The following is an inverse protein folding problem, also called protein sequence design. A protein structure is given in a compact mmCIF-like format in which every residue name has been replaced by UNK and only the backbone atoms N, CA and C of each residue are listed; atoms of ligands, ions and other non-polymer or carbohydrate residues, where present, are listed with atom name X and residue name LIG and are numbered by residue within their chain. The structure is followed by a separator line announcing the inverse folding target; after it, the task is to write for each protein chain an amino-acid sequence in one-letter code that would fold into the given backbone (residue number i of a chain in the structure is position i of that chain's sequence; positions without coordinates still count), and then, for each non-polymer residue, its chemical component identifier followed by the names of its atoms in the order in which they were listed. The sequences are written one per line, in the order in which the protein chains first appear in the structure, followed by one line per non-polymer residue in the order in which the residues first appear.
data_IF_885523247948
#
_entry.id   IF_885523247948
#
_cell.length_a   1.000
_cell.length_b   1.000
_cell.length_c   1.000
_cell.angle_alpha   90.00
_cell.angle_beta   90.00
_cell.angle_gamma   90.00
#
_symmetry.space_group_name_H-M   'P 1'
#
loop_
_entity.id
_entity.type
_entity.pdbx_description
1 polymer ?
#
# COMPACT_ATOMS: atom_id res chain seq x y z
N UNK A 1 -49.51 16.14 -53.64
CA UNK A 1 -48.11 15.44 -53.77
C UNK A 1 -47.26 15.49 -52.26
N UNK A 2 -47.86 14.66 -51.51
CA UNK A 2 -46.84 14.70 -50.54
C UNK A 2 -45.98 13.74 -50.38
N UNK A 3 -44.58 14.35 -50.15
CA UNK A 3 -43.64 13.46 -50.02
C UNK A 3 -42.99 13.74 -48.53
N UNK A 4 -43.88 11.92 -48.06
CA UNK A 4 -43.25 12.62 -46.67
C UNK A 4 -42.06 11.75 -46.60
N UNK A 5 -41.21 12.40 -46.31
CA UNK A 5 -39.64 12.12 -46.11
C UNK A 5 -39.68 11.37 -44.52
N UNK A 6 -40.03 10.70 -44.68
CA UNK A 6 -39.31 9.91 -43.11
C UNK A 6 -37.79 9.81 -42.96
N UNK A 7 -37.60 11.02 -42.53
CA UNK A 7 -36.16 10.82 -41.83
C UNK A 7 -36.07 9.98 -40.81
N UNK A 8 -35.84 9.04 -40.93
CA UNK A 8 -35.24 7.94 -39.64
C UNK A 8 -33.85 8.51 -39.42
N UNK A 9 -34.10 8.63 -38.03
CA UNK A 9 -32.95 9.28 -37.41
C UNK A 9 -32.70 7.69 -36.61
N UNK A 10 -32.01 6.83 -37.29
CA UNK A 10 -31.29 6.08 -36.63
C UNK A 10 -30.67 6.95 -35.36
N UNK A 11 -30.60 6.34 -34.33
CA UNK A 11 -29.92 6.82 -33.44
C UNK A 11 -29.38 5.59 -32.81
N UNK A 12 -28.17 5.40 -33.51
CA UNK A 12 -26.91 4.64 -33.30
C UNK A 12 -26.80 5.07 -32.03
N UNK A 13 -27.58 4.15 -30.92
CA UNK A 13 -26.74 4.38 -29.54
C UNK A 13 -26.05 3.60 -29.35
N UNK A 14 -24.73 4.58 -29.48
CA UNK A 14 -23.41 3.92 -29.33
C UNK A 14 -23.09 3.44 -27.74
N UNK A 15 -23.43 2.41 -27.08
CA UNK A 15 -23.44 2.03 -26.05
C UNK A 15 -21.87 1.68 -25.50
N UNK A 16 -21.45 3.03 -25.63
CA UNK A 16 -19.58 2.71 -25.01
C UNK A 16 -20.19 1.95 -23.65
N UNK A 17 -19.40 0.37 -24.11
CA UNK A 17 -19.30 -0.27 -22.71
C UNK A 17 -17.90 -0.15 -22.24
N UNK A 18 -18.03 0.77 -21.56
CA UNK A 18 -16.78 0.77 -20.50
C UNK A 18 -16.85 -0.19 -19.57
N UNK A 19 -15.47 -0.77 -20.28
CA UNK A 19 -15.34 -1.84 -19.44
C UNK A 19 -14.07 -1.16 -18.26
N UNK A 20 -14.62 -0.88 -17.37
CA UNK A 20 -14.53 -0.60 -16.13
C UNK A 20 -13.25 -1.92 -15.43
N UNK A 21 -12.19 -1.81 -15.99
CA UNK A 21 -11.04 -2.88 -15.25
C UNK A 21 -10.84 -2.70 -14.00
N UNK A 22 -11.83 -3.08 -13.32
CA UNK A 22 -11.81 -2.82 -11.98
C UNK A 22 -10.64 -4.04 -11.35
N UNK A 23 -9.50 -3.13 -11.11
CA UNK A 23 -8.19 -3.68 -10.82
C UNK A 23 -8.52 -4.51 -9.58
N UNK A 24 -8.09 -5.86 -9.55
CA UNK A 24 -8.04 -6.59 -8.30
C UNK A 24 -7.19 -6.18 -7.17
N UNK A 25 -8.03 -5.42 -5.97
CA UNK A 25 -7.09 -5.81 -4.77
C UNK A 25 -5.90 -6.78 -4.31
N UNK A 26 -5.06 -5.94 -4.52
CA UNK A 26 -3.88 -7.12 -3.56
C UNK A 26 -3.47 -6.79 -2.60
N UNK A 27 -3.08 -8.46 -1.74
CA UNK A 27 -2.55 -8.37 0.00
C UNK A 27 -1.50 -8.79 -0.28
N UNK A 28 -0.43 -8.33 0.68
CA UNK A 28 0.59 -8.89 0.32
C UNK A 28 1.06 -8.57 2.53
N UNK A 29 2.19 -9.75 2.99
CA UNK A 29 2.57 -9.08 4.21
C UNK A 29 3.96 -9.19 4.20
N UNK A 30 4.70 -7.93 5.25
CA UNK A 30 6.02 -7.34 5.01
C UNK A 30 6.13 -7.33 6.13
N UNK A 31 7.87 -7.51 6.63
CA UNK A 31 8.25 -7.36 7.87
C UNK A 31 8.24 -5.76 8.28
N UNK A 32 7.84 -5.28 9.25
CA UNK A 32 8.46 -4.23 9.69
C UNK A 32 8.75 -3.78 11.28
N UNK A 33 9.52 -3.24 11.73
CA UNK A 33 10.33 -3.39 12.89
C UNK A 33 9.30 -2.10 13.95
N UNK A 34 8.79 -2.68 14.76
CA UNK A 34 8.55 -2.00 15.65
C UNK A 34 8.61 -2.50 17.12
N UNK A 35 8.03 -2.40 18.39
CA UNK A 35 7.84 -2.67 19.51
C UNK A 35 6.77 -2.33 20.34
N UNK A 36 6.06 -1.19 20.39
CA UNK A 36 4.77 -0.75 21.07
C UNK A 36 3.32 -0.63 20.04
N UNK A 37 2.82 -0.19 20.60
CA UNK A 37 1.23 0.06 20.47
C UNK A 37 1.42 1.27 19.35
N UNK A 38 1.86 1.79 20.27
CA UNK A 38 2.33 3.45 19.47
C UNK A 38 2.99 3.19 17.69
N UNK A 39 3.44 2.46 17.78
CA UNK A 39 4.49 1.72 16.63
C UNK A 39 3.45 1.18 15.94
N UNK A 40 2.07 0.56 16.37
CA UNK A 40 1.15 0.00 15.03
C UNK A 40 0.76 0.97 14.99
N UNK A 41 -0.07 2.21 15.08
CA UNK A 41 -0.64 3.08 14.97
C UNK A 41 0.00 4.13 14.57
N UNK A 42 1.66 4.39 13.96
CA UNK A 42 2.03 5.06 13.18
C UNK A 42 2.11 4.12 12.27
N UNK A 43 2.87 2.82 12.07
CA UNK A 43 3.18 1.88 11.32
C UNK A 43 1.82 1.92 9.91
N UNK A 44 0.50 1.79 10.73
CA UNK A 44 -0.83 1.48 9.80
C UNK A 44 -1.17 2.59 9.35
N UNK A 45 -1.15 3.49 10.17
CA UNK A 45 -1.21 5.28 9.09
C UNK A 45 -0.05 5.47 8.52
N UNK A 46 0.51 5.15 7.74
CA UNK A 46 1.76 5.32 7.52
C UNK A 46 1.87 4.82 5.90
N UNK A 47 1.06 3.27 5.94
CA UNK A 47 0.82 2.78 5.38
C UNK A 47 -0.65 3.18 4.71
N UNK A 48 -1.53 3.44 5.13
CA UNK A 48 -2.65 3.99 4.72
C UNK A 48 -2.57 5.66 4.12
N UNK A 49 -1.63 6.15 4.27
CA UNK A 49 -1.58 7.73 3.95
C UNK A 49 -0.70 7.58 2.49
N UNK A 50 0.15 6.27 2.61
CA UNK A 50 0.52 5.47 0.95
C UNK A 50 -0.16 4.99 0.10
N UNK A 51 -1.42 4.89 0.60
CA UNK A 51 -2.50 4.36 -0.71
C UNK A 51 -2.69 2.62 -0.13
N UNK A 52 -2.34 2.61 1.30
CA UNK A 52 -3.12 1.21 1.27
C UNK A 52 -4.28 1.71 2.02
N UNK A 53 -5.83 0.10 1.32
CA UNK A 53 -6.68 0.82 1.93
C UNK A 53 -6.96 -0.83 3.56
N UNK A 54 -6.01 -1.20 3.46
CA UNK A 54 -5.99 -2.28 5.12
C UNK A 54 -4.80 -2.26 5.64
N UNK A 55 -4.22 -1.55 6.35
CA UNK A 55 -2.71 -2.15 7.28
C UNK A 55 -3.25 -2.92 8.79
N UNK A 56 -3.25 -3.48 9.03
CA UNK A 56 -2.84 -4.40 10.31
C UNK A 56 -1.37 -4.96 10.10
N UNK A 57 -0.70 -4.38 11.39
CA UNK A 57 0.77 -4.95 12.30
C UNK A 57 0.45 -5.41 13.34
N UNK A 58 1.22 -6.82 13.30
CA UNK A 58 1.45 -7.52 14.44
C UNK A 58 2.91 -7.39 15.25
N UNK A 59 2.81 -6.38 16.62
CA UNK A 59 3.78 -6.08 17.56
C UNK A 59 4.73 -7.44 17.70
N UNK A 60 4.19 -8.80 18.09
CA UNK A 60 4.57 -10.13 17.89
C UNK A 60 5.40 -10.51 17.22
N UNK A 61 4.91 -10.66 16.13
CA UNK A 61 5.43 -11.37 14.84
C UNK A 61 6.11 -10.17 14.19
N UNK A 62 6.12 -9.00 14.43
CA UNK A 62 6.54 -8.10 13.50
C UNK A 62 5.90 -7.77 11.73
N UNK A 63 5.09 -8.49 11.42
CA UNK A 63 4.44 -8.89 10.40
C UNK A 63 3.33 -7.87 10.17
N UNK A 64 3.28 -6.67 8.70
CA UNK A 64 2.27 -5.84 8.71
C UNK A 64 1.81 -6.32 7.48
N UNK A 65 0.06 -6.90 7.40
CA UNK A 65 -0.63 -7.40 6.36
C UNK A 65 -1.25 -5.66 5.70
N UNK A 66 -1.11 -6.00 4.25
CA UNK A 66 -1.66 -4.35 3.52
C UNK A 66 -2.16 -5.20 2.68
N UNK A 67 -3.01 -4.52 2.24
CA UNK A 67 -4.05 -4.63 0.94
C UNK A 67 -4.03 -3.35 0.50
N UNK A 68 -4.31 -3.17 -0.62
CA UNK A 68 -3.98 -2.18 -2.01
C UNK A 68 -4.16 -2.39 -2.99
N UNK A 69 -4.68 -1.21 -3.91
CA UNK A 69 -5.35 -0.86 -5.27
C UNK A 69 -3.90 -0.99 -6.60
N UNK A 70 -3.29 -1.97 -7.16
CA UNK A 70 -2.34 -2.09 -7.62
C UNK A 70 -2.02 -0.86 -8.54
N UNK A 71 -3.43 -0.25 -8.77
CA UNK A 71 -3.40 0.73 -10.14
C UNK A 71 -2.79 2.25 -9.17
N UNK A 72 -2.81 2.02 -8.04
CA UNK A 72 -2.90 3.78 -7.31
C UNK A 72 -1.88 3.61 -6.27
N UNK A 73 -1.11 2.60 -6.09
CA UNK A 73 0.15 2.52 -5.08
C UNK A 73 0.68 0.70 -5.43
N UNK A 74 1.88 0.93 -4.47
CA UNK A 74 2.17 -0.60 -4.68
C UNK A 74 3.04 -0.64 -3.24
N UNK A 75 4.03 -2.05 -2.93
CA UNK A 75 4.21 -2.11 -1.76
C UNK A 75 5.72 -1.44 -1.86
N UNK A 76 6.61 -1.31 -2.64
CA UNK A 76 7.75 -0.35 -2.76
C UNK A 76 7.31 1.08 -2.04
N UNK A 77 6.19 1.98 -2.36
CA UNK A 77 5.34 2.91 -1.98
C UNK A 77 5.56 2.98 -0.85
N UNK A 78 4.64 2.09 -0.11
CA UNK A 78 3.82 1.96 1.68
C UNK A 78 5.18 1.78 2.14
N UNK A 79 6.21 0.82 1.95
CA UNK A 79 7.38 0.62 2.75
C UNK A 79 8.08 1.69 2.66
N UNK A 80 8.30 2.31 1.57
CA UNK A 80 9.32 3.92 1.50
C UNK A 80 8.29 4.81 2.43
N UNK A 81 7.72 5.35 2.50
CA UNK A 81 6.31 5.61 3.83
C UNK A 81 6.81 5.78 5.00
N UNK A 82 6.54 4.21 5.50
CA UNK A 82 6.83 3.63 6.39
C UNK A 82 8.12 3.86 6.93
N UNK A 83 9.06 3.31 6.04
CA UNK A 83 10.63 3.92 6.55
C UNK A 83 11.01 5.77 6.80
N UNK A 84 10.47 6.17 5.85
CA UNK A 84 10.30 7.65 5.90
C UNK A 84 9.71 8.16 7.43
N UNK A 85 8.70 7.22 8.20
CA UNK A 85 8.00 7.66 9.43
C UNK A 85 9.35 6.90 10.32
N UNK A 86 10.45 6.53 10.16
CA UNK A 86 11.07 6.14 11.33
C UNK A 86 10.92 4.57 11.02
N UNK A 87 10.64 3.69 10.68
CA UNK A 87 10.63 2.19 10.95
C UNK A 87 10.94 1.62 9.49
N UNK A 88 11.59 0.50 10.15
CA UNK A 88 12.81 -0.55 9.00
C UNK A 88 12.23 -1.15 8.64
N UNK A 89 11.67 -1.33 7.37
CA UNK A 89 10.72 -2.19 6.48
C UNK A 89 11.99 -3.22 5.66
N UNK A 90 10.93 -4.86 5.21
CA UNK A 90 11.93 -6.09 5.13
C UNK A 90 12.95 -5.40 4.01
N UNK A 91 12.80 -4.59 2.80
CA UNK A 91 13.13 -3.74 2.03
C UNK A 91 13.72 -2.32 1.79
N UNK A 92 13.18 -1.59 2.98
CA UNK A 92 13.76 -0.37 3.06
C UNK A 92 13.76 0.20 4.47
N UNK A 93 15.49 0.68 4.86
CA UNK A 93 15.57 0.83 5.96
C UNK A 93 15.37 2.66 6.36
N UNK A 94 14.85 2.57 7.44
CA UNK A 94 14.85 4.06 7.80
C UNK A 94 15.88 4.69 7.83
N UNK A 95 16.08 6.62 7.57
CA UNK A 95 17.33 7.12 7.78
C UNK A 95 17.50 7.17 9.66
N UNK A 96 18.51 7.28 9.46
CA UNK A 96 19.23 6.97 11.71
C UNK A 96 18.26 8.31 11.97
N UNK A 97 17.97 9.49 11.38
CA UNK A 97 17.30 10.79 11.17
C UNK A 97 15.62 10.52 11.79
N UNK A 98 15.02 9.84 10.75
CA UNK A 98 14.25 9.59 11.02
C UNK A 98 13.46 8.64 11.93
N UNK A 99 14.26 7.43 12.47
CA UNK A 99 14.43 6.99 13.42
C UNK A 99 14.71 7.71 14.70
N UNK A 100 15.50 8.49 14.90
CA UNK A 100 15.81 9.37 16.16
C UNK A 100 14.75 10.33 16.52
N UNK A 101 13.98 10.94 15.37
CA UNK A 101 12.73 11.30 16.24
C UNK A 101 11.30 10.85 16.58
N UNK A 102 11.41 9.11 16.34
CA UNK A 102 10.59 8.34 17.18
C UNK A 102 10.38 8.67 18.81
N UNK A 103 9.68 8.64 19.12
CA UNK A 103 9.25 8.78 20.56
C UNK A 103 10.24 7.50 21.49
N UNK A 104 10.66 8.23 22.53
CA UNK A 104 11.25 6.67 22.87
C UNK A 104 10.54 5.64 22.99
N UNK A 105 9.49 5.64 23.31
CA UNK A 105 8.96 4.01 23.67
C UNK A 105 8.77 3.38 22.00
N UNK A 106 8.78 3.95 21.12
CA UNK A 106 8.78 3.37 19.72
C UNK A 106 10.29 3.30 19.12
N UNK A 107 11.65 3.35 20.25
CA UNK A 107 12.59 3.30 19.68
C UNK A 107 13.00 2.09 19.77
N UNK A 108 12.84 1.04 18.77
CA UNK A 108 13.08 -0.10 18.76
C UNK A 108 14.40 -0.97 18.22
N UNK A 109 14.71 -2.09 18.79
CA UNK A 109 15.95 -2.49 18.42
C UNK A 109 16.11 -2.42 17.33
N UNK A 110 17.13 -1.68 16.23
CA UNK A 110 16.82 -2.20 15.03
C UNK A 110 18.16 -3.38 14.45
N UNK A 111 17.88 -4.28 14.83
CA UNK A 111 18.16 -5.95 14.49
C UNK A 111 17.59 -5.00 12.64
N UNK A 112 18.45 -6.33 11.97
CA UNK A 112 18.64 -5.97 10.31
C UNK A 112 17.65 -7.25 10.19
N UNK A 113 16.17 -6.68 9.44
CA UNK A 113 15.39 -8.18 9.15
C UNK A 113 16.36 -8.84 8.33
N UNK A 114 16.85 -9.52 8.56
CA UNK A 114 17.21 -10.93 7.75
C UNK A 114 16.52 -11.32 6.29
N UNK A 115 16.70 -10.93 5.55
CA UNK A 115 16.40 -11.37 4.28
C UNK A 115 16.58 -12.97 4.37
N UNK A 116 15.36 -13.37 4.44
CA UNK A 116 15.21 -15.13 4.35
C UNK A 116 14.72 -15.27 2.70
N UNK A 117 15.27 -14.34 2.06
CA UNK A 117 16.28 -14.48 0.54
C UNK A 117 17.38 -15.49 0.40
N UNK A 118 17.35 -16.09 1.84
CA UNK A 118 18.81 -17.24 2.02
C UNK A 118 18.74 -18.12 0.98
N UNK A 119 19.13 -17.79 0.30
CA UNK A 119 19.01 -18.36 0.03
C UNK A 119 20.04 -19.23 -1.36
N UNK A 120 20.65 -19.73 -1.17
CA UNK A 120 21.08 -20.24 -1.80
C UNK A 120 22.10 -19.91 -2.47
N UNK A 121 23.12 -20.76 -1.66
CA UNK A 121 23.81 -20.50 -2.68
C UNK A 121 23.57 -22.15 -3.46
#
# INVERSE_FOLDING_TARGET
MKALKFFSILFFSIFSFQFSSAQTAKSETIKVNGNCSDCKKHIENSAIEAGATVANWNKNTKFLKITYNPATTNSAKIQTAIAAAGYDTQDFKASDSAYNKLDDCCQYDRVALKDNTNKKE
#
